data_IF_706947164379
#
_entry.id   IF_706947164379
#
_cell.length_a   1.000
_cell.length_b   1.000
_cell.length_c   1.000
_cell.angle_alpha   90.00
_cell.angle_beta   90.00
_cell.angle_gamma   90.00
#
_symmetry.space_group_name_H-M   'P 1'
#
loop_
_entity.id
_entity.type
_entity.pdbx_description
1 polymer ?
#
# COMPACT_ATOMS: atom_id res chain seq x y z
N UNK A 1 19.03 50.52 30.35
CA UNK A 1 18.96 49.23 30.45
C UNK A 1 19.38 48.12 31.71
N UNK A 2 18.73 47.21 33.01
CA UNK A 2 18.82 47.34 34.44
C UNK A 2 18.66 48.19 35.11
N UNK A 3 17.38 47.81 35.20
CA UNK A 3 16.30 48.38 36.22
C UNK A 3 14.98 47.87 36.08
N UNK A 4 14.13 47.04 35.50
CA UNK A 4 13.28 46.27 35.51
C UNK A 4 13.50 44.60 35.85
N UNK A 5 14.45 44.17 36.00
CA UNK A 5 13.96 42.93 36.83
C UNK A 5 14.10 42.62 38.38
N UNK A 6 14.24 43.50 39.40
CA UNK A 6 14.45 43.63 40.91
C UNK A 6 13.16 43.66 41.52
N UNK A 7 11.84 43.34 41.33
CA UNK A 7 10.50 43.37 41.68
C UNK A 7 9.41 42.66 41.70
N UNK A 8 9.82 41.24 41.22
CA UNK A 8 9.05 40.00 41.93
C UNK A 8 9.71 39.09 42.71
N UNK A 9 10.69 39.26 43.40
CA UNK A 9 11.34 38.73 44.56
C UNK A 9 11.19 39.45 45.78
N UNK A 10 10.31 39.77 46.21
CA UNK A 10 9.96 39.68 48.19
C UNK A 10 8.36 40.02 48.37
N UNK A 11 7.43 38.86 48.12
CA UNK A 11 6.43 39.02 48.81
C UNK A 11 5.91 37.48 49.17
N UNK A 12 6.46 36.96 49.87
CA UNK A 12 6.29 35.38 50.06
C UNK A 12 6.12 35.47 51.69
N UNK A 13 4.77 34.79 51.78
CA UNK A 13 4.75 34.25 53.51
C UNK A 13 3.30 34.98 54.05
N UNK A 14 2.04 34.63 53.98
CA UNK A 14 0.66 34.65 54.77
C UNK A 14 0.76 33.47 54.65
N UNK A 15 1.27 32.24 55.88
CA UNK A 15 0.77 30.91 56.04
C UNK A 15 -0.71 30.66 56.92
N UNK A 16 -1.92 31.69 56.67
CA UNK A 16 -3.17 31.55 57.08
C UNK A 16 -4.28 31.57 55.76
N UNK A 17 -3.12 31.98 54.37
CA UNK A 17 -4.23 31.32 53.31
C UNK A 17 -4.41 30.19 52.50
N UNK A 18 -3.19 29.16 53.08
CA UNK A 18 -3.35 27.94 52.73
C UNK A 18 -4.01 27.34 53.75
N UNK A 19 -4.03 27.26 54.98
CA UNK A 19 -4.94 26.40 55.98
C UNK A 19 -7.04 26.78 55.55
N UNK A 20 -7.08 28.08 55.15
CA UNK A 20 -7.87 28.27 54.60
C UNK A 20 -8.68 27.14 53.29
N UNK A 21 -7.58 27.20 52.35
CA UNK A 21 -7.60 26.57 50.80
C UNK A 21 -8.01 25.05 51.04
N UNK A 22 -7.39 24.61 52.23
CA UNK A 22 -7.61 23.06 52.72
C UNK A 22 -8.71 22.28 53.23
N UNK A 23 -9.08 23.29 53.93
CA UNK A 23 -10.92 23.53 54.80
C UNK A 23 -11.69 23.54 53.56
N UNK A 24 -12.04 24.60 52.79
CA UNK A 24 -12.34 24.39 51.67
C UNK A 24 -12.83 23.46 50.59
N UNK A 25 -11.35 22.61 50.20
CA UNK A 25 -11.27 21.17 49.73
C UNK A 25 -12.10 20.70 50.04
N UNK A 26 -11.79 20.08 51.54
CA UNK A 26 -12.50 18.68 52.60
C UNK A 26 -13.66 18.90 52.56
N UNK A 27 -14.56 20.39 53.05
CA UNK A 27 -15.80 20.48 52.73
C UNK A 27 -16.69 20.12 51.10
N UNK A 28 -15.55 20.88 50.18
CA UNK A 28 -16.72 20.39 48.69
C UNK A 28 -16.26 18.92 48.35
N UNK A 29 -15.49 17.97 49.27
CA UNK A 29 -15.32 16.36 49.04
C UNK A 29 -16.73 15.84 49.71
N UNK A 30 -17.38 16.17 50.32
CA UNK A 30 -18.34 16.11 51.14
C UNK A 30 -19.62 15.89 50.39
N UNK A 31 -20.14 17.19 49.60
CA UNK A 31 -21.54 16.96 49.66
C UNK A 31 -21.94 16.46 47.72
N UNK A 32 -21.41 15.55 47.42
CA UNK A 32 -22.12 14.45 45.85
C UNK A 32 -21.60 12.94 46.76
N UNK A 33 -22.56 12.69 47.43
CA UNK A 33 -22.94 11.20 47.14
C UNK A 33 -24.49 10.98 46.81
N UNK A 34 -24.50 10.19 45.66
CA UNK A 34 -25.77 9.31 45.85
C UNK A 34 -26.02 8.33 46.24
N UNK A 35 -26.92 7.64 46.94
CA UNK A 35 -27.35 6.76 47.17
C UNK A 35 -27.64 5.38 46.18
N UNK A 36 -27.28 4.12 46.88
CA UNK A 36 -27.03 3.20 45.92
C UNK A 36 -28.46 2.88 45.05
N UNK A 37 -27.93 1.99 43.77
CA UNK A 37 -28.59 1.60 43.07
C UNK A 37 -27.92 0.22 42.00
N UNK A 38 -27.62 -0.87 42.18
CA UNK A 38 -27.41 -1.72 41.36
C UNK A 38 -26.92 -1.83 40.10
N UNK A 39 -25.68 -2.24 39.57
CA UNK A 39 -25.01 -3.04 38.50
C UNK A 39 -24.12 -2.48 38.62
N UNK A 40 -23.15 -3.74 38.11
CA UNK A 40 -21.87 -4.33 38.06
C UNK A 40 -20.56 -3.63 37.10
N UNK A 41 -20.22 -2.52 37.16
CA UNK A 41 -19.09 -2.16 36.44
C UNK A 41 -17.78 -2.03 36.06
N UNK A 42 -17.35 -2.81 35.65
CA UNK A 42 -15.98 -3.04 35.37
C UNK A 42 -15.08 -2.07 35.18
N UNK A 43 -14.41 -1.59 36.07
CA UNK A 43 -13.50 -0.34 36.09
C UNK A 43 -12.36 -1.52 35.01
N UNK A 44 -12.31 -0.48 34.19
CA UNK A 44 -11.01 -1.21 32.67
C UNK A 44 -10.20 -0.32 33.09
N UNK A 45 -8.94 -0.66 33.31
CA UNK A 45 -8.14 0.25 33.10
C UNK A 45 -7.49 0.73 32.31
N UNK A 46 -6.92 2.15 31.47
CA UNK A 46 -6.63 2.60 30.21
C UNK A 46 -5.24 1.70 29.33
N UNK A 47 -5.13 1.39 30.33
CA UNK A 47 -3.43 0.27 29.64
C UNK A 47 -3.70 -0.87 29.20
N UNK A 48 -4.77 -1.22 29.05
CA UNK A 48 -4.85 -2.79 28.23
C UNK A 48 -5.94 -2.54 27.36
N UNK A 49 -5.56 -1.62 26.17
CA UNK A 49 -7.00 -2.15 25.03
C UNK A 49 -5.60 -3.52 24.21
N UNK A 50 -6.57 -3.93 24.42
CA UNK A 50 -6.29 -5.66 23.48
C UNK A 50 -5.70 -5.59 22.06
N UNK A 51 -5.08 -5.72 21.58
CA UNK A 51 -4.12 -5.51 19.88
C UNK A 51 -5.35 -6.30 19.53
N UNK A 52 -6.09 -6.15 18.55
CA UNK A 52 -6.74 -7.07 18.50
C UNK A 52 -6.39 -7.89 17.45
N UNK A 53 -6.26 -9.51 17.00
CA UNK A 53 -5.66 -10.68 17.45
C UNK A 53 -6.10 -10.92 15.87
N UNK A 54 -7.27 -10.46 15.32
CA UNK A 54 -7.32 -10.30 13.51
C UNK A 54 -6.76 -9.22 12.89
N UNK A 55 -5.91 -8.69 13.10
CA UNK A 55 -5.26 -7.38 12.18
C UNK A 55 -6.04 -6.54 12.46
N UNK A 56 -7.02 -6.38 13.03
CA UNK A 56 -7.85 -4.51 12.79
C UNK A 56 -7.29 -3.61 13.04
N UNK A 57 -7.51 -2.07 13.04
CA UNK A 57 -7.03 -1.32 14.06
C UNK A 57 -7.73 -1.10 15.08
N UNK A 58 -7.62 -1.04 16.12
CA UNK A 58 -8.48 -0.98 17.65
C UNK A 58 -9.91 -1.09 17.48
N UNK A 59 -10.06 -2.18 16.64
CA UNK A 59 -11.51 -3.12 16.38
C UNK A 59 -12.24 -2.72 15.18
N UNK A 60 -11.53 -1.64 14.18
CA UNK A 60 -11.80 -1.35 12.59
C UNK A 60 -11.18 -1.99 11.58
N UNK A 61 -11.50 -2.34 10.51
CA UNK A 61 -11.68 -2.57 9.47
C UNK A 61 -10.12 -1.81 8.95
N UNK A 62 -10.28 -0.42 8.64
CA UNK A 62 -9.75 0.47 8.43
C UNK A 62 -9.48 1.75 9.38
N UNK A 63 -7.88 2.83 9.43
CA UNK A 63 -8.18 3.66 9.32
C UNK A 63 -9.38 4.76 9.34
N UNK A 64 -9.73 4.60 8.04
CA UNK A 64 -10.32 5.28 7.45
C UNK A 64 -12.10 5.21 8.19
N UNK A 65 -12.02 3.89 8.71
CA UNK A 65 -13.61 3.76 9.55
C UNK A 65 -13.24 3.90 11.18
N UNK A 66 -12.15 3.92 11.46
CA UNK A 66 -11.63 3.94 12.84
C UNK A 66 -11.97 5.58 13.17
N UNK A 67 -11.48 6.43 12.50
CA UNK A 67 -11.58 8.15 12.19
C UNK A 67 -13.04 8.28 12.17
N UNK A 68 -13.51 7.82 11.16
CA UNK A 68 -15.05 8.56 10.61
C UNK A 68 -16.38 7.91 12.03
N UNK A 69 -16.03 6.47 12.39
CA UNK A 69 -16.48 6.40 13.81
C UNK A 69 -16.36 7.47 15.13
N UNK A 70 -15.14 8.04 15.35
CA UNK A 70 -14.68 8.45 16.48
C UNK A 70 -14.77 9.72 16.80
N UNK A 71 -14.75 10.59 15.32
CA UNK A 71 -14.50 12.40 15.21
C UNK A 71 -15.97 12.68 14.57
N UNK A 72 -16.31 13.91 15.12
CA UNK A 72 -17.43 14.79 14.76
C UNK A 72 -17.61 15.02 13.11
N UNK A 73 -18.65 15.27 12.26
CA UNK A 73 -18.37 15.06 10.71
C UNK A 73 -17.63 16.30 10.38
N UNK A 74 -17.68 17.26 10.86
CA UNK A 74 -16.67 18.84 10.48
C UNK A 74 -15.26 17.99 10.83
N UNK A 75 -14.55 17.37 11.88
CA UNK A 75 -13.44 17.01 12.10
C UNK A 75 -12.79 16.13 11.37
N UNK A 76 -13.97 14.86 10.77
CA UNK A 76 -13.58 13.98 9.99
C UNK A 76 -13.26 14.66 8.84
N UNK A 77 -13.80 15.66 8.08
CA UNK A 77 -14.12 15.79 6.80
C UNK A 77 -12.38 17.06 6.84
N UNK A 78 -12.36 17.48 7.71
CA UNK A 78 -11.12 18.19 7.53
C UNK A 78 -9.41 17.09 7.65
N UNK A 79 -10.06 16.28 8.65
CA UNK A 79 -8.79 15.43 9.37
C UNK A 79 -8.69 14.12 7.61
N UNK A 80 -9.52 13.90 6.94
CA UNK A 80 -9.66 13.26 5.52
C UNK A 80 -9.16 14.15 4.57
N UNK A 81 -9.79 15.45 4.72
CA UNK A 81 -8.95 16.79 3.33
C UNK A 81 -7.32 16.39 3.61
N UNK A 82 -6.65 16.86 4.81
CA UNK A 82 -5.67 16.58 5.14
C UNK A 82 -4.81 14.98 4.93
N UNK A 83 -5.24 13.84 4.86
CA UNK A 83 -4.82 12.67 5.09
C UNK A 83 -5.03 12.08 3.44
N UNK A 84 -6.58 12.53 2.86
CA UNK A 84 -6.83 11.67 1.21
C UNK A 84 -6.48 12.38 0.61
N UNK A 85 -6.54 13.93 0.88
CA UNK A 85 -6.43 14.86 0.02
C UNK A 85 -7.62 15.29 -0.78
N UNK A 86 -7.84 16.33 -1.72
CA UNK A 86 -8.92 16.69 -2.59
C UNK A 86 -8.65 16.69 -3.99
N UNK A 87 -9.18 15.87 -5.05
CA UNK A 87 -9.72 15.32 -5.96
C UNK A 87 -10.55 16.55 -7.43
N UNK A 88 -9.42 17.15 -7.56
CA UNK A 88 -10.32 18.45 -8.46
C UNK A 88 -10.77 19.87 -7.34
N UNK A 89 -10.33 19.65 -5.90
CA UNK A 89 -10.62 20.94 -5.08
C UNK A 89 -12.26 20.57 -4.22
N UNK A 90 -12.58 19.23 -4.39
CA UNK A 90 -13.38 18.07 -3.33
C UNK A 90 -12.88 16.57 -2.92
N UNK A 91 -13.86 16.42 -2.08
CA UNK A 91 -13.53 14.49 -1.76
C UNK A 91 -14.26 13.49 -2.93
N UNK A 92 -13.42 12.77 -3.23
CA UNK A 92 -13.81 11.57 -3.84
C UNK A 92 -15.46 11.22 -4.04
N UNK A 93 -15.82 10.85 -5.23
CA UNK A 93 -17.36 10.66 -4.94
C UNK A 93 -17.01 9.14 -5.29
N UNK A 94 -18.32 8.34 -4.14
CA UNK A 94 -18.38 6.83 -4.22
C UNK A 94 -18.79 6.64 -5.52
N UNK A 95 -18.81 5.44 -6.28
CA UNK A 95 -19.38 4.73 -6.89
C UNK A 95 -20.50 4.25 -6.90
N UNK A 96 -21.87 4.14 -7.54
CA UNK A 96 -22.27 2.99 -7.31
C UNK A 96 -22.50 1.80 -7.98
N UNK A 97 -22.16 0.66 -7.65
CA UNK A 97 -21.71 -0.41 -8.02
C UNK A 97 -23.28 -1.23 -8.60
N UNK A 98 -22.98 -1.96 -9.78
CA UNK A 98 -24.28 -3.02 -10.48
C UNK A 98 -24.69 -4.02 -9.39
N UNK A 99 -26.02 -4.23 -9.00
CA UNK A 99 -26.71 -5.37 -8.23
C UNK A 99 -25.46 -6.59 -8.25
N UNK A 100 -25.23 -7.27 -9.22
CA UNK A 100 -24.59 -8.54 -9.74
C UNK A 100 -23.06 -8.58 -8.50
N UNK A 101 -22.27 -7.04 -8.35
CA UNK A 101 -21.09 -7.36 -8.18
C UNK A 101 -21.57 -7.11 -6.63
N UNK A 102 -22.49 -6.39 -5.72
CA UNK A 102 -22.68 -6.26 -4.65
C UNK A 102 -23.37 -7.61 -4.32
N UNK A 103 -24.41 -7.95 -4.84
CA UNK A 103 -24.38 -9.74 -4.68
C UNK A 103 -23.48 -10.64 -4.64
N UNK A 104 -22.07 -10.43 -5.36
CA UNK A 104 -21.08 -11.97 -5.66
C UNK A 104 -20.10 -11.07 -4.18
N UNK A 105 -20.38 -9.17 -3.67
CA UNK A 105 -19.79 -9.32 -2.56
C UNK A 105 -20.16 -9.76 -1.14
N UNK A 106 -21.56 -10.03 -1.71
CA UNK A 106 -22.40 -10.27 0.06
C UNK A 106 -22.06 -12.25 -0.05
N UNK A 107 -22.15 -12.28 -0.91
CA UNK A 107 -21.98 -14.00 -0.73
C UNK A 107 -20.55 -14.56 -0.40
N UNK A 108 -19.69 -13.75 -0.96
CA UNK A 108 -18.38 -14.24 -0.55
C UNK A 108 -17.97 -13.40 0.08
N UNK A 109 -18.37 -12.60 0.92
CA UNK A 109 -17.77 -12.15 1.73
C UNK A 109 -16.12 -11.40 1.98
N UNK A 110 -16.11 -10.31 1.05
CA UNK A 110 -14.89 -10.29 0.51
C UNK A 110 -15.21 -8.25 0.34
N UNK A 111 -14.75 -7.19 0.91
CA UNK A 111 -14.69 -6.00 0.87
C UNK A 111 -14.93 -5.47 -0.66
N UNK A 112 -16.12 -4.10 -0.53
CA UNK A 112 -15.88 -3.85 -2.14
C UNK A 112 -16.18 -2.71 -1.88
N UNK A 113 -15.43 -1.49 -2.81
CA UNK A 113 -15.86 0.16 -2.44
C UNK A 113 -14.89 0.60 -3.86
N UNK A 114 -15.73 1.97 -4.10
CA UNK A 114 -15.68 1.89 -5.36
C UNK A 114 -16.01 3.62 -5.46
N UNK A 115 -14.78 4.48 -6.18
CA UNK A 115 -14.49 5.92 -6.35
C UNK A 115 -14.20 6.37 -7.42
N UNK A 116 -14.45 7.66 -7.50
CA UNK A 116 -14.22 8.57 -8.82
C UNK A 116 -13.01 9.61 -8.95
N UNK A 117 -11.82 9.53 -9.91
CA UNK A 117 -11.27 10.69 -9.91
C UNK A 117 -11.44 11.42 -11.08
N UNK A 118 -11.66 12.84 -10.87
CA UNK A 118 -12.30 13.92 -12.31
C UNK A 118 -10.89 13.99 -12.13
N UNK A 119 -11.02 14.67 -13.89
CA UNK A 119 -10.04 15.80 -14.38
C UNK A 119 -10.75 17.13 -14.55
N UNK A 120 -10.04 18.36 -14.57
CA UNK A 120 -10.73 19.35 -15.55
C UNK A 120 -10.90 18.91 -17.04
N UNK A 121 -12.51 19.58 -17.40
CA UNK A 121 -12.59 19.48 -18.94
C UNK A 121 -11.52 20.25 -19.76
N UNK A 122 -11.11 19.30 -20.94
CA UNK A 122 -10.53 20.34 -21.81
C UNK A 122 -11.26 20.29 -22.79
N UNK A 123 -10.75 21.60 -24.07
CA UNK A 123 -11.30 21.86 -25.19
C UNK A 123 -11.56 21.09 -26.68
N UNK A 124 -9.76 20.57 -25.53
CA UNK A 124 -9.33 19.96 -27.45
C UNK A 124 -9.17 18.32 -26.97
N UNK A 125 -9.71 17.45 -26.00
CA UNK A 125 -9.77 16.31 -25.66
C UNK A 125 -10.86 15.82 -25.02
N UNK A 126 -11.52 14.47 -25.42
CA UNK A 126 -12.68 14.35 -24.63
C UNK A 126 -11.66 13.32 -23.40
N UNK A 127 -12.42 13.08 -22.40
CA UNK A 127 -12.23 12.87 -20.86
C UNK A 127 -11.78 11.02 -21.45
N UNK A 128 -10.73 10.91 -21.10
CA UNK A 128 -9.86 9.39 -21.19
C UNK A 128 -10.64 8.83 -19.92
N UNK A 129 -12.17 8.41 -19.60
CA UNK A 129 -12.01 7.80 -18.66
C UNK A 129 -12.18 6.01 -18.52
N UNK A 130 -11.12 5.71 -17.82
CA UNK A 130 -11.28 4.35 -17.58
C UNK A 130 -10.89 3.50 -15.99
N UNK A 131 -12.11 2.57 -15.78
CA UNK A 131 -11.84 2.17 -14.86
C UNK A 131 -11.15 1.27 -14.32
N UNK A 132 -10.60 1.09 -13.20
CA UNK A 132 -9.15 0.33 -12.61
C UNK A 132 -9.53 -0.32 -11.26
N UNK A 133 -9.72 -1.55 -11.61
CA UNK A 133 -9.44 -2.15 -9.98
C UNK A 133 -8.23 -2.85 -9.38
N UNK A 134 -8.08 -2.71 -8.31
CA UNK A 134 -7.19 -3.86 -7.04
C UNK A 134 -8.08 -4.88 -6.37
N UNK A 135 -7.42 -5.66 -6.20
CA UNK A 135 -7.58 -7.37 -5.63
C UNK A 135 -6.78 -7.63 -4.87
N UNK A 136 -7.03 -7.41 -3.15
CA UNK A 136 -6.48 -8.46 -2.02
C UNK A 136 -6.87 -8.93 -1.75
N UNK A 137 -6.18 -10.17 -1.22
CA UNK A 137 -6.83 -12.11 -0.60
C UNK A 137 -5.69 -12.48 0.22
N UNK A 138 -6.38 -12.99 1.15
CA UNK A 138 -5.79 -14.00 1.95
C UNK A 138 -5.37 -15.40 0.94
N UNK A 139 -4.44 -16.60 1.34
CA UNK A 139 -4.43 -17.75 0.81
C UNK A 139 -5.61 -18.99 1.01
N UNK A 140 -5.93 -19.66 0.30
CA UNK A 140 -7.50 -19.98 0.86
C UNK A 140 -6.99 -21.54 1.24
N UNK A 141 -6.06 -22.17 1.00
CA UNK A 141 -5.91 -23.35 1.92
C UNK A 141 -4.45 -23.08 3.08
N UNK A 142 -4.75 -24.04 3.90
CA UNK A 142 -3.10 -24.02 4.76
C UNK A 142 -2.17 -24.55 3.92
N UNK A 143 -0.75 -23.72 4.29
CA UNK A 143 0.23 -23.96 3.69
C UNK A 143 0.93 -25.48 3.59
N UNK A 144 0.60 -26.78 4.12
CA UNK A 144 0.47 -28.19 4.49
C UNK A 144 -0.24 -28.92 3.68
N UNK A 145 -1.41 -28.09 2.24
CA UNK A 145 -2.18 -28.54 1.84
C UNK A 145 -1.39 -29.23 0.49
N UNK A 146 -1.48 -29.71 -0.35
CA UNK A 146 -0.83 -30.38 -1.74
C UNK A 146 -1.15 -28.72 -2.75
N UNK A 147 0.24 -28.84 -3.36
CA UNK A 147 0.53 -27.20 -3.64
C UNK A 147 -0.40 -27.06 -4.79
N UNK A 148 -1.05 -27.96 -6.12
CA UNK A 148 -2.16 -27.92 -6.98
C UNK A 148 -3.28 -27.75 -6.22
N UNK A 149 -3.66 -27.86 -5.25
CA UNK A 149 -5.18 -27.63 -4.60
C UNK A 149 -5.30 -26.59 -4.15
N UNK A 150 -4.30 -25.93 -3.26
CA UNK A 150 -3.58 -24.82 -2.55
C UNK A 150 -4.02 -23.40 -3.94
N UNK A 151 -3.31 -24.15 -5.16
CA UNK A 151 -3.46 -22.58 -6.10
C UNK A 151 -4.77 -23.00 -6.41
N UNK A 152 -5.48 -23.89 -7.14
CA UNK A 152 -6.93 -24.03 -7.81
C UNK A 152 -7.60 -23.35 -6.23
N UNK A 153 -7.71 -23.65 -4.95
CA UNK A 153 -8.28 -22.76 -4.31
C UNK A 153 -8.31 -21.66 -4.28
N UNK A 154 -6.98 -20.71 -4.82
CA UNK A 154 -6.69 -19.52 -4.62
C UNK A 154 -7.72 -18.96 -5.81
N UNK A 155 -7.88 -19.94 -7.06
CA UNK A 155 -8.28 -19.54 -8.05
C UNK A 155 -9.93 -19.74 -7.78
N UNK A 156 -10.31 -20.58 -7.40
CA UNK A 156 -11.92 -20.75 -7.45
C UNK A 156 -12.16 -19.22 -5.88
N UNK A 157 -11.54 -18.62 -5.29
CA UNK A 157 -11.55 -17.67 -4.47
C UNK A 157 -11.60 -16.62 -4.92
N UNK A 158 -10.73 -16.37 -6.20
CA UNK A 158 -10.23 -15.04 -6.86
C UNK A 158 -11.50 -14.76 -7.81
N UNK A 159 -11.90 -15.90 -8.73
CA UNK A 159 -13.03 -16.04 -9.35
C UNK A 159 -13.69 -14.63 -9.60
N UNK A 160 -15.24 -15.76 -8.11
CA UNK A 160 -16.02 -14.08 -8.13
C UNK A 160 -15.78 -13.24 -7.84
N UNK A 161 -14.84 -12.51 -7.20
CA UNK A 161 -14.27 -11.40 -7.06
C UNK A 161 -13.78 -10.52 -8.08
N UNK A 162 -13.06 -11.17 -9.79
CA UNK A 162 -12.80 -10.63 -10.87
C UNK A 162 -14.45 -11.08 -11.61
N UNK A 163 -14.89 -11.69 -11.52
CA UNK A 163 -16.66 -11.52 -11.85
C UNK A 163 -17.44 -10.25 -11.47
N UNK A 164 -16.88 -9.58 -10.31
CA UNK A 164 -17.49 -8.81 -9.67
C UNK A 164 -17.04 -7.55 -9.99
N UNK A 165 -15.66 -7.53 -10.29
CA UNK A 165 -14.64 -6.15 -11.24
C UNK A 165 -15.34 -6.61 -12.74
N UNK A 166 -15.45 -7.71 -13.77
CA UNK A 166 -15.61 -7.62 -14.97
C UNK A 166 -17.19 -6.67 -14.87
N UNK A 167 -18.46 -7.62 -13.76
CA UNK A 167 -19.89 -6.69 -13.74
C UNK A 167 -19.47 -5.59 -13.39
N UNK A 168 -18.93 -5.21 -13.31
CA UNK A 168 -18.72 -3.66 -12.70
C UNK A 168 -18.29 -2.71 -13.58
N UNK A 169 -18.08 -3.54 -14.76
CA UNK A 169 -17.18 -2.53 -16.09
C UNK A 169 -15.61 -2.04 -16.53
N UNK A 170 -15.07 -3.40 -15.45
CA UNK A 170 -13.24 -2.94 -14.96
C UNK A 170 -12.43 -2.63 -16.39
N UNK A 171 -11.90 -2.30 -16.55
CA UNK A 171 -11.27 -1.73 -17.77
C UNK A 171 -9.66 -2.70 -17.65
N UNK A 172 -9.10 -2.75 -16.34
CA UNK A 172 -8.11 -2.82 -15.94
C UNK A 172 -7.82 -3.68 -14.53
N UNK A 173 -7.27 -4.67 -14.62
CA UNK A 173 -7.68 -5.41 -12.71
C UNK A 173 -5.75 -5.73 -12.57
N UNK A 174 -5.59 -5.35 -11.20
CA UNK A 174 -4.35 -5.69 -11.03
C UNK A 174 -4.86 -6.84 -9.59
N UNK A 175 -3.93 -8.39 -9.69
CA UNK A 175 -3.88 -8.81 -8.55
C UNK A 175 -2.72 -8.57 -7.59
N UNK A 176 -2.54 -9.11 -6.33
CA UNK A 176 -1.58 -8.49 -5.48
C UNK A 176 0.45 -9.33 -5.86
N UNK A 177 1.23 -9.49 -5.06
CA UNK A 177 2.25 -9.97 -5.09
C UNK A 177 2.47 -11.76 -5.30
N UNK A 178 2.80 -12.18 -6.09
CA UNK A 178 2.89 -13.65 -6.06
C UNK A 178 1.29 -14.39 -5.56
N UNK A 179 0.47 -14.05 -6.24
CA UNK A 179 -1.10 -14.10 -5.91
C UNK A 179 -1.49 -16.09 -6.28
N UNK A 180 -0.90 -16.45 -6.90
CA UNK A 180 -0.57 -17.94 -6.78
C UNK A 180 -0.06 -19.20 -5.75
N UNK A 181 0.41 -18.04 -4.79
CA UNK A 181 0.88 -18.59 -3.83
C UNK A 181 1.01 -18.11 -2.19
N UNK A 182 1.02 -19.19 -1.39
CA UNK A 182 1.52 -18.71 -0.09
C UNK A 182 2.97 -17.55 -0.28
N UNK A 183 3.07 -16.66 1.05
CA UNK A 183 4.32 -16.08 0.66
C UNK A 183 5.77 -16.79 1.38
N UNK A 184 5.96 -17.94 1.04
CA UNK A 184 6.74 -18.88 1.14
C UNK A 184 8.29 -18.38 1.25
N UNK A 185 9.00 -17.54 1.20
CA UNK A 185 10.07 -17.26 0.71
C UNK A 185 10.96 -16.59 1.98
N UNK A 186 10.28 -16.39 3.71
CA UNK A 186 10.60 -16.69 5.06
C UNK A 186 10.86 -17.61 4.61
N UNK A 187 10.91 -19.16 4.68
CA UNK A 187 10.99 -20.40 4.98
C UNK A 187 12.50 -20.63 4.60
N UNK A 188 12.77 -20.16 3.06
CA UNK A 188 13.98 -20.28 2.36
C UNK A 188 13.94 -21.82 1.50
N UNK A 189 13.54 -22.30 1.57
CA UNK A 189 13.36 -24.05 1.00
C UNK A 189 12.77 -24.25 0.10
N UNK A 190 13.28 -25.16 -0.51
CA UNK A 190 13.44 -24.71 -2.03
C UNK A 190 12.15 -25.78 -2.52
N UNK A 191 11.41 -26.48 -1.95
CA UNK A 191 10.00 -26.96 -2.13
C UNK A 191 9.44 -26.50 -2.92
N UNK A 192 9.18 -24.94 -2.75
CA UNK A 192 7.97 -23.95 -2.74
C UNK A 192 8.12 -23.37 -4.47
N UNK A 193 9.37 -23.87 -4.83
CA UNK A 193 9.92 -23.35 -6.34
C UNK A 193 8.45 -24.43 -7.26
N UNK A 194 8.22 -25.32 -6.55
CA UNK A 194 7.44 -25.96 -7.64
C UNK A 194 5.95 -25.31 -8.11
N UNK A 195 5.96 -24.26 -7.12
CA UNK A 195 4.91 -23.01 -7.58
C UNK A 195 4.87 -22.17 -8.78
N UNK A 196 6.80 -21.96 -9.06
CA UNK A 196 6.63 -21.77 -10.16
C UNK A 196 6.25 -21.85 -11.82
N UNK A 197 5.63 -21.08 -12.45
CA UNK A 197 5.47 -21.58 -14.02
C UNK A 197 5.99 -21.06 -14.84
N UNK A 198 5.60 -21.30 -16.15
CA UNK A 198 6.01 -20.06 -17.33
C UNK A 198 5.19 -18.89 -17.55
N UNK A 199 5.61 -17.85 -18.39
CA UNK A 199 4.87 -16.84 -18.37
C UNK A 199 3.59 -17.27 -19.21
N UNK A 200 2.94 -18.01 -19.94
CA UNK A 200 1.93 -18.95 -20.58
C UNK A 200 1.40 -19.98 -19.64
N UNK A 201 1.71 -20.31 -18.40
CA UNK A 201 1.53 -21.72 -17.67
C UNK A 201 -0.47 -21.41 -17.37
N UNK A 202 -0.41 -22.00 -16.36
CA UNK A 202 -2.11 -22.15 -16.11
C UNK A 202 -2.57 -21.24 -15.22
N UNK A 203 -1.67 -19.89 -14.77
CA UNK A 203 -2.19 -18.54 -13.81
C UNK A 203 -2.76 -17.85 -14.88
N UNK A 204 -1.79 -17.64 -16.18
CA UNK A 204 -2.10 -17.01 -17.37
C UNK A 204 -3.04 -17.16 -17.97
N UNK A 205 -3.10 -18.65 -18.62
CA UNK A 205 -4.44 -19.30 -18.88
C UNK A 205 -6.13 -18.99 -18.17
N UNK A 206 -5.65 -19.17 -17.33
CA UNK A 206 -7.19 -18.65 -16.16
C UNK A 206 -7.51 -17.55 -16.23
N UNK A 207 -6.27 -16.52 -16.45
CA UNK A 207 -6.77 -15.12 -16.13
C UNK A 207 -7.07 -14.60 -17.37
N UNK A 208 -6.54 -15.19 -18.99
CA UNK A 208 -6.80 -15.03 -20.61
C UNK A 208 -8.16 -15.08 -20.29
N UNK A 209 -8.62 -16.29 -20.09
CA UNK A 209 -10.32 -16.07 -20.59
C UNK A 209 -11.38 -15.45 -19.59
N UNK A 210 -11.10 -15.03 -18.63
CA UNK A 210 -11.75 -13.86 -17.98
C UNK A 210 -11.05 -12.30 -18.38
N UNK A 211 -9.82 -12.07 -19.08
CA UNK A 211 -10.33 -10.83 -19.66
C UNK A 211 -10.76 -11.31 -20.63
N UNK A 212 -10.98 -12.32 -21.92
CA UNK A 212 -11.64 -12.26 -22.89
C UNK A 212 -13.16 -11.80 -22.78
N UNK A 213 -13.93 -12.55 -21.81
CA UNK A 213 -14.91 -13.13 -21.24
C UNK A 213 -15.50 -11.22 -20.92
N UNK A 214 -14.55 -10.42 -20.10
CA UNK A 214 -14.94 -8.90 -19.38
C UNK A 214 -14.52 -8.01 -20.29
N UNK A 215 -13.56 -8.53 -21.67
CA UNK A 215 -12.88 -7.24 -22.32
C UNK A 215 -11.86 -6.33 -21.09
N UNK A 216 -11.15 -7.16 -20.38
CA UNK A 216 -10.43 -6.40 -18.96
C UNK A 216 -9.28 -6.54 -19.35
N UNK A 217 -7.94 -5.62 -19.35
CA UNK A 217 -6.53 -6.34 -19.50
C UNK A 217 -6.60 -6.41 -17.72
N UNK A 218 -5.42 -7.51 -17.76
CA UNK A 218 -5.16 -8.27 -16.60
C UNK A 218 -3.53 -7.95 -15.98
N UNK A 219 -3.10 -7.79 -14.70
CA UNK A 219 -2.16 -7.97 -14.04
C UNK A 219 -1.88 -9.16 -13.16
N UNK A 220 -0.61 -9.97 -13.52
CA UNK A 220 -1.02 -10.84 -12.88
C UNK A 220 0.59 -11.69 -12.37
N UNK A 221 0.91 -11.25 -11.06
CA UNK A 221 2.49 -11.26 -10.65
C UNK A 221 2.15 -12.66 -10.11
N UNK A 222 3.33 -13.19 -10.53
CA UNK A 222 3.36 -14.99 -10.55
C UNK A 222 4.81 -15.06 -10.11
N UNK A 223 5.48 -16.08 -9.62
CA UNK A 223 6.72 -16.46 -9.83
C UNK A 223 6.71 -17.64 -10.97
N UNK A 224 7.63 -16.60 -11.59
CA UNK A 224 7.87 -17.27 -12.96
C UNK A 224 8.46 -18.19 -12.98
N UNK A 225 9.06 -19.05 -14.36
CA UNK A 225 9.88 -20.13 -14.24
C UNK A 225 10.40 -19.99 -15.91
N UNK A 226 11.84 -19.35 -15.96
CA UNK A 226 12.01 -19.17 -17.36
C UNK A 226 12.64 -20.58 -18.01
N UNK A 227 11.90 -21.34 -18.62
CA UNK A 227 12.15 -22.25 -19.23
C UNK A 227 12.92 -22.34 -20.31
N UNK A 228 13.49 -21.34 -21.27
CA UNK A 228 13.95 -20.62 -22.15
C UNK A 228 15.52 -20.88 -21.68
N UNK A 229 15.61 -20.05 -20.40
CA UNK A 229 16.88 -19.40 -19.59
C UNK A 229 17.18 -20.43 -18.68
N UNK A 230 17.57 -21.75 -19.14
CA UNK A 230 17.81 -22.69 -17.62
C UNK A 230 16.82 -22.62 -16.74
N UNK A 231 15.71 -22.55 -16.91
CA UNK A 231 14.22 -22.81 -15.57
C UNK A 231 14.59 -21.66 -14.73
N UNK A 232 15.58 -20.76 -14.78
CA UNK A 232 15.92 -19.88 -13.90
C UNK A 232 14.46 -19.09 -13.08
N UNK A 233 14.60 -18.80 -11.81
CA UNK A 233 12.99 -18.66 -11.27
C UNK A 233 13.35 -16.74 -11.26
N UNK A 234 12.32 -16.25 -11.27
CA UNK A 234 11.63 -14.86 -11.44
C UNK A 234 10.29 -14.64 -10.57
N UNK A 235 10.33 -13.33 -10.14
CA UNK A 235 9.48 -12.57 -9.73
C UNK A 235 9.23 -11.92 -10.50
N UNK A 236 7.88 -12.35 -11.61
CA UNK A 236 7.18 -11.36 -12.64
C UNK A 236 5.78 -10.83 -12.61
N UNK A 237 5.79 -9.81 -13.45
CA UNK A 237 4.24 -9.32 -13.43
C UNK A 237 4.34 -10.09 -15.29
N UNK A 238 2.91 -10.44 -15.50
CA UNK A 238 2.59 -10.89 -16.68
C UNK A 238 1.27 -10.31 -17.12
N UNK A 239 1.29 -9.18 -17.99
CA UNK A 239 0.26 -8.49 -18.83
C UNK A 239 -0.42 -9.41 -19.62
N UNK A 240 -1.35 -9.07 -19.74
CA UNK A 240 -2.71 -10.36 -20.36
C UNK A 240 -3.57 -8.80 -21.06
N UNK A 241 -3.73 -8.81 -22.50
CA UNK A 241 -4.48 -7.83 -22.97
C UNK A 241 -6.03 -8.26 -22.38
N UNK A 242 -6.80 -7.22 -22.86
CA UNK A 242 -8.12 -7.82 -23.01
C UNK A 242 -8.63 -8.51 -24.27
N UNK A 243 -7.99 -8.94 -24.89
CA UNK A 243 -8.31 -9.97 -26.09
C UNK A 243 -7.92 -11.17 -25.63
N UNK A 244 -7.02 -11.51 -24.17
CA UNK A 244 -6.57 -12.46 -23.69
C UNK A 244 -5.18 -13.35 -24.12
N UNK A 245 -4.30 -11.94 -25.07
CA UNK A 245 -3.06 -12.29 -25.60
C UNK A 245 -2.33 -11.79 -24.61
N UNK A 246 -1.20 -12.48 -24.26
CA UNK A 246 0.03 -11.80 -23.93
C UNK A 246 0.44 -10.43 -23.95
N UNK A 247 0.88 -9.45 -23.78
CA UNK A 247 0.94 -8.08 -24.16
C UNK A 247 2.44 -8.04 -24.20
N UNK A 248 3.16 -9.02 -22.43
CA UNK A 248 4.57 -8.83 -22.11
C UNK A 248 4.51 -9.41 -20.69
N UNK A 249 5.59 -9.09 -20.02
CA UNK A 249 6.12 -9.55 -18.41
C UNK A 249 7.04 -8.12 -18.12
N UNK A 250 7.24 -7.99 -16.76
CA UNK A 250 8.27 -7.23 -16.54
C UNK A 250 8.89 -8.04 -14.95
N UNK A 251 9.87 -8.21 -14.73
CA UNK A 251 10.59 -8.61 -13.45
C UNK A 251 10.79 -7.97 -12.76
N UNK A 252 10.76 -7.83 -11.22
CA UNK A 252 11.28 -7.12 -9.89
C UNK A 252 12.36 -6.48 -9.84
N UNK A 253 12.85 -5.30 -10.44
CA UNK A 253 13.74 -4.75 -10.65
C UNK A 253 14.59 -4.93 -8.94
N UNK A 254 13.83 -4.60 -8.12
CA UNK A 254 14.96 -4.19 -6.24
C UNK A 254 14.34 -6.17 -5.86
N UNK A 255 15.32 -6.35 -5.38
CA UNK A 255 14.69 -7.59 -4.28
C UNK A 255 16.04 -7.38 -3.31
N UNK A 256 14.09 -7.84 -1.90
CA UNK A 256 14.67 -7.31 -0.73
C UNK A 256 15.54 -8.69 -0.16
N UNK A 257 16.58 -8.08 0.94
CA UNK A 257 16.97 -9.41 1.91
C UNK A 257 17.04 -8.97 3.20
N UNK A 258 15.73 -8.00 3.70
CA UNK A 258 16.01 -7.94 4.76
C UNK A 258 14.79 -8.57 5.62
N UNK A 259 15.23 -9.47 6.60
CA UNK A 259 14.44 -9.82 7.73
C UNK A 259 13.40 -11.16 6.74
N UNK A 260 12.47 -11.56 7.13
CA UNK A 260 11.59 -12.36 6.32
C UNK A 260 11.88 -12.31 4.97
N UNK A 261 11.87 -11.52 4.17
CA UNK A 261 12.06 -11.12 3.11
C UNK A 261 13.01 -11.29 2.19
N UNK A 262 13.31 -12.96 2.53
CA UNK A 262 14.68 -13.63 1.97
C UNK A 262 14.33 -14.05 0.38
N UNK A 263 14.18 -13.20 -0.18
CA UNK A 263 13.82 -13.22 -1.56
C UNK A 263 14.69 -13.80 -2.13
N UNK A 264 16.20 -12.98 -2.15
CA UNK A 264 17.09 -12.75 -3.01
C UNK A 264 18.05 -14.61 -3.22
N UNK A 265 16.98 -15.34 -1.72
CA UNK A 265 17.41 -17.03 -2.10
C UNK A 265 16.46 -17.71 -3.10
N UNK A 266 15.70 -17.07 -4.00
CA UNK A 266 14.53 -17.50 -4.63
C UNK A 266 15.34 -17.23 -6.03
N UNK A 267 15.26 -15.37 -6.39
CA UNK A 267 15.09 -14.94 -8.06
C UNK A 267 16.38 -14.11 -7.45
N UNK A 268 16.99 -13.44 -8.71
CA UNK A 268 18.09 -11.99 -8.94
C UNK A 268 17.16 -11.06 -9.21
N UNK A 269 17.77 -9.85 -9.17
CA UNK A 269 17.36 -8.15 -9.98
C UNK A 269 16.93 -8.45 -11.36
N UNK A 270 15.72 -8.00 -11.53
CA UNK A 270 14.85 -7.87 -12.83
C UNK A 270 16.21 -7.19 -13.87
N UNK A 271 15.87 -8.08 -15.02
CA UNK A 271 16.34 -7.87 -16.00
C UNK A 271 15.48 -7.26 -17.37
N UNK A 272 14.11 -6.89 -17.05
CA UNK A 272 13.67 -6.24 -17.92
C UNK A 272 13.29 -4.27 -18.02
N UNK A 273 14.33 -3.84 -17.54
CA UNK A 273 14.23 -2.81 -17.76
C UNK A 273 12.70 -2.30 -16.57
N UNK A 274 12.60 -0.82 -17.09
CA UNK A 274 11.22 -0.78 -16.47
C UNK A 274 10.13 -0.38 -17.82
N UNK A 275 9.54 -1.36 -18.18
CA UNK A 275 8.84 -1.44 -19.45
C UNK A 275 7.15 -0.50 -19.07
N UNK A 276 6.75 0.24 -20.55
CA UNK A 276 5.63 0.70 -20.32
C UNK A 276 4.49 0.29 -21.49
N UNK A 277 3.81 -0.64 -20.82
CA UNK A 277 2.62 -1.61 -21.58
C UNK A 277 1.63 -0.58 -21.91
N UNK A 278 1.29 -0.19 -23.51
CA UNK A 278 0.59 0.57 -24.60
C UNK A 278 -1.39 -0.47 -24.33
N UNK A 279 -1.94 -0.11 -23.87
CA UNK A 279 -3.12 -1.22 -24.13
C UNK A 279 -4.45 -0.05 -24.07
N UNK A 280 -5.65 -1.15 -24.59
CA UNK A 280 -6.91 -0.53 -24.98
C UNK A 280 -7.09 0.99 -24.08
N UNK A 281 -6.89 0.68 -22.77
CA UNK A 281 -7.55 1.62 -21.93
C UNK A 281 -6.38 2.56 -21.27
N UNK A 282 -4.74 2.77 -21.44
CA UNK A 282 -3.94 4.04 -21.68
C UNK A 282 -2.36 2.83 -21.24
N UNK A 283 -1.88 3.75 -20.63
CA UNK A 283 -0.31 3.15 -20.47
C UNK A 283 0.00 2.62 -18.93
N UNK A 284 0.27 1.94 -18.74
CA UNK A 284 0.10 0.41 -17.82
C UNK A 284 1.93 0.18 -17.23
N UNK A 285 2.02 0.54 -16.22
CA UNK A 285 3.27 0.02 -15.76
C UNK A 285 3.15 -0.70 -14.39
N UNK A 286 4.23 -1.46 -13.67
CA UNK A 286 4.12 -2.47 -12.52
C UNK A 286 5.44 -2.37 -11.80
N UNK A 287 5.16 -1.80 -10.76
CA UNK A 287 6.37 -1.35 -9.46
C UNK A 287 6.54 -2.17 -8.55
N UNK A 288 7.24 -3.84 -8.80
CA UNK A 288 6.77 -4.72 -8.35
C UNK A 288 7.39 -4.75 -6.63
N UNK A 289 6.35 -4.31 -5.71
CA UNK A 289 6.60 -4.73 -3.93
C UNK A 289 7.75 -4.00 -3.88
N UNK A 290 8.98 -4.69 -3.32
CA UNK A 290 10.07 -3.72 -2.87
C UNK A 290 10.69 -2.79 -3.91
N UNK A 291 10.40 -2.66 -5.02
CA UNK A 291 10.36 -1.30 -5.76
C UNK A 291 9.99 -0.13 -5.34
N UNK A 292 8.68 -0.09 -4.39
CA UNK A 292 7.78 1.04 -3.75
C UNK A 292 9.34 1.66 -3.22
N UNK A 293 9.98 1.63 -2.63
CA UNK A 293 11.41 2.13 -1.56
C UNK A 293 12.36 2.69 -2.36
N UNK A 294 12.36 2.70 -3.82
CA UNK A 294 12.94 3.10 -4.72
C UNK A 294 12.62 4.27 -5.61
N UNK A 295 12.94 5.27 -5.03
CA UNK A 295 12.00 6.75 -5.97
C UNK A 295 12.30 6.38 -7.65
N UNK A 296 13.57 6.37 -7.81
CA UNK A 296 14.20 5.89 -9.37
C UNK A 296 13.88 5.20 -9.90
N UNK A 297 13.03 3.70 -9.29
CA UNK A 297 12.28 3.09 -9.95
C UNK A 297 10.72 3.61 -10.83
N UNK A 298 10.17 3.93 -9.57
CA UNK A 298 9.00 4.53 -10.04
C UNK A 298 9.04 5.95 -11.06
N UNK A 299 10.14 6.78 -10.95
CA UNK A 299 10.62 7.87 -11.90
C UNK A 299 11.08 7.44 -13.42
N UNK A 300 11.37 6.03 -13.34
CA UNK A 300 11.65 5.51 -14.42
C UNK A 300 10.57 4.99 -15.05
N UNK A 301 9.06 4.63 -14.85
CA UNK A 301 8.45 4.04 -15.28
C UNK A 301 7.92 5.94 -15.82
N UNK A 302 8.01 6.76 -15.25
CA UNK A 302 7.21 7.81 -15.32
C UNK A 302 7.85 8.20 -16.70
N UNK A 303 8.97 8.40 -16.87
CA UNK A 303 10.14 8.83 -17.59
C UNK A 303 9.72 8.03 -19.19
N UNK A 304 9.53 6.50 -19.16
CA UNK A 304 8.62 6.15 -19.98
C UNK A 304 7.41 6.27 -20.45
N UNK A 305 6.79 7.32 -20.13
CA UNK A 305 5.15 7.29 -20.27
C UNK A 305 4.38 6.97 -19.36
N UNK A 306 4.27 5.99 -18.43
CA UNK A 306 3.45 5.50 -17.92
C UNK A 306 2.04 6.86 -17.49
N UNK A 307 0.89 6.19 -17.15
CA UNK A 307 -0.38 6.69 -17.01
C UNK A 307 -1.01 6.26 -15.42
N UNK A 308 -1.24 4.91 -15.30
CA UNK A 308 -1.55 4.63 -14.34
C UNK A 308 0.24 3.38 -13.86
N UNK A 309 0.50 3.52 -12.62
CA UNK A 309 1.42 2.44 -12.09
C UNK A 309 1.11 1.37 -11.15
N UNK A 310 0.88 -0.16 -10.99
CA UNK A 310 0.52 -0.50 -10.21
C UNK A 310 1.91 -1.45 -8.88
N UNK A 311 1.71 -1.48 -7.72
CA UNK A 311 2.36 -1.94 -7.06
C UNK A 311 2.03 -2.72 -6.33
N UNK A 312 1.67 -4.04 -6.62
CA UNK A 312 1.49 -5.50 -6.28
C UNK A 312 2.33 -5.67 -5.20
N UNK A 313 1.93 -5.67 -4.11
CA UNK A 313 3.13 -6.21 -2.74
C UNK A 313 2.26 -7.37 -1.63
N UNK A 314 3.59 -7.94 -0.58
CA UNK A 314 3.17 -8.28 -0.10
C UNK A 314 4.03 -8.24 1.24
N UNK A 315 3.90 -7.45 2.09
CA UNK A 315 4.10 -6.77 3.17
C UNK A 315 3.77 -7.03 4.44
N UNK A 316 3.97 -6.72 5.87
CA UNK A 316 4.24 -6.75 7.06
C UNK A 316 4.63 -6.17 7.86
N UNK A 317 4.19 -6.12 9.43
CA UNK A 317 4.52 -5.43 10.37
C UNK A 317 4.70 -3.92 11.01
N UNK A 318 5.02 -3.60 11.62
CA UNK A 318 4.64 -2.45 11.84
C UNK A 318 6.11 -1.51 11.38
N UNK A 319 6.91 -1.57 11.43
CA UNK A 319 8.01 -0.83 10.57
C UNK A 319 7.81 -0.51 8.64
N UNK A 320 6.93 -1.64 8.46
CA UNK A 320 6.13 -1.44 7.14
C UNK A 320 5.14 -0.75 7.08
N UNK A 321 4.23 -0.85 7.88
CA UNK A 321 3.14 -0.29 7.45
C UNK A 321 3.04 1.64 7.67
N UNK A 322 3.72 2.49 8.40
CA UNK A 322 3.67 3.88 8.04
C UNK A 322 3.98 4.23 7.16
N UNK A 323 5.12 3.42 6.12
CA UNK A 323 5.69 3.74 4.86
C UNK A 323 4.49 3.70 3.92
N UNK A 324 3.24 2.27 4.08
CA UNK A 324 2.30 2.18 2.97
C UNK A 324 1.73 3.77 2.73
N UNK A 325 1.46 4.13 2.90
CA UNK A 325 0.41 5.21 3.04
C UNK A 325 1.33 6.60 2.37
N UNK A 326 2.54 6.40 2.34
CA UNK A 326 3.51 7.87 2.00
C UNK A 326 4.06 7.14 0.48
N UNK A 327 4.47 6.55 0.33
CA UNK A 327 5.81 6.17 -0.67
C UNK A 327 5.02 6.08 -2.01
N UNK A 328 4.07 5.43 -2.27
CA UNK A 328 3.51 5.09 -3.18
C UNK A 328 2.42 6.73 -3.77
N UNK A 329 2.11 7.38 -2.56
CA UNK A 329 1.57 8.40 -2.70
C UNK A 329 2.16 9.62 -2.86
N UNK A 330 3.85 9.21 -2.80
CA UNK A 330 4.61 10.46 -2.94
C UNK A 330 5.07 9.84 -4.80
N UNK A 331 5.09 8.70 -4.90
CA UNK A 331 5.48 8.55 -6.64
C UNK A 331 4.02 9.01 -7.74
N UNK A 332 2.63 8.89 -6.88
CA UNK A 332 2.25 9.16 -7.67
C UNK A 332 2.35 11.07 -7.81
N UNK A 333 2.46 11.42 -7.08
CA UNK A 333 2.63 13.22 -6.99
C UNK A 333 3.63 13.53 -7.93
N UNK A 334 5.14 13.16 -7.17
CA UNK A 334 5.96 13.21 -7.79
C UNK A 334 6.16 12.96 -9.84
N UNK A 335 5.67 11.84 -9.96
CA UNK A 335 5.51 11.72 -11.57
C UNK A 335 4.71 11.93 -12.16
N UNK A 336 3.09 12.83 -11.32
CA UNK A 336 1.93 13.03 -12.33
C UNK A 336 1.52 12.14 -12.88
N UNK A 337 1.49 10.80 -12.48
CA UNK A 337 0.56 9.65 -12.63
C UNK A 337 -0.42 9.03 -11.61
N UNK A 338 -0.93 7.93 -11.88
CA UNK A 338 -2.18 7.06 -10.99
C UNK A 338 -1.39 6.24 -10.47
N UNK A 339 -1.04 5.70 -9.12
CA UNK A 339 -0.65 4.91 -8.34
C UNK A 339 -1.92 3.50 -8.04
N UNK A 340 -1.78 2.03 -8.09
CA UNK A 340 -2.54 1.45 -7.47
C UNK A 340 -1.76 0.63 -6.67
N UNK A 341 -1.73 0.38 -5.00
CA UNK A 341 -1.47 -0.06 -4.24
C UNK A 341 -2.06 -0.92 -3.68
N UNK A 342 -1.27 -2.56 -4.18
CA UNK A 342 -1.99 -3.53 -3.68
C UNK A 342 -1.33 -4.21 -1.95
N UNK A 343 -1.55 -4.65 -1.21
CA UNK A 343 -1.20 -5.25 -0.46
C UNK A 343 -1.98 -6.94 -0.15
N UNK A 344 -1.43 -7.88 -0.18
CA UNK A 344 -1.63 -9.42 0.73
C UNK A 344 -2.96 -9.11 1.98
N UNK A 345 -3.54 -9.67 2.61
CA UNK A 345 -4.39 -9.90 3.42
C UNK A 345 -3.79 -11.25 4.45
N UNK A 346 -4.23 -10.98 6.09
CA UNK A 346 -4.08 -12.61 6.65
C UNK A 346 -2.95 -12.84 6.77
N UNK A 347 -2.89 -13.84 7.47
CA UNK A 347 -1.51 -13.94 8.40
C UNK A 347 -1.00 -16.03 8.24
N UNK A 348 0.05 -16.02 7.45
CA UNK A 348 0.17 -17.28 6.77
C UNK A 348 1.33 -17.89 7.81
N UNK A 349 0.96 -19.80 7.87
CA UNK A 349 1.49 -20.41 9.07
C UNK A 349 2.20 -21.19 8.60
N UNK A 350 3.63 -21.65 8.51
CA UNK A 350 4.33 -22.55 7.69
C UNK A 350 4.79 -24.40 8.72
N UNK A 351 4.86 -25.37 7.84
CA UNK A 351 4.98 -26.14 8.40
C UNK A 351 6.24 -26.42 9.02
N UNK A 352 7.29 -26.31 8.94
CA UNK A 352 8.90 -25.91 9.49
C UNK A 352 9.05 -24.58 9.66
N UNK A 353 9.09 -24.51 11.52
CA UNK A 353 9.60 -22.97 11.61
C UNK A 353 10.98 -22.61 11.13
N UNK A 354 11.00 -21.22 11.14
CA UNK A 354 12.11 -20.53 10.39
C UNK A 354 12.34 -19.06 11.20
N UNK A 355 13.84 -18.25 11.19
CA UNK A 355 14.22 -17.15 12.20
C UNK A 355 14.48 -16.05 10.83
N UNK A 356 13.53 -14.80 11.55
CA UNK A 356 13.87 -13.26 11.37
C UNK A 356 14.92 -13.23 10.82
N UNK A 357 16.14 -13.54 11.80
CA UNK A 357 17.35 -12.24 11.03
C UNK A 357 17.90 -11.58 12.51
N UNK A 358 16.45 -11.57 13.15
CA UNK A 358 16.79 -9.48 14.37
C UNK A 358 16.98 -10.89 15.91
N UNK A 359 17.54 -12.51 15.84
CA UNK A 359 18.13 -12.52 17.10
C UNK A 359 16.36 -13.04 18.44
N UNK A 360 15.48 -13.32 17.69
CA UNK A 360 14.43 -13.72 18.64
C UNK A 360 13.77 -15.31 17.93
N UNK A 361 13.62 -16.14 18.93
CA UNK A 361 13.26 -17.81 18.66
C UNK A 361 12.68 -17.80 16.94
N UNK A 362 12.80 -19.28 16.80
CA UNK A 362 11.98 -19.35 15.80
C UNK A 362 10.50 -19.28 15.62
N UNK A 363 9.79 -19.15 15.24
CA UNK A 363 8.64 -19.28 14.70
C UNK A 363 7.93 -19.96 13.75
N UNK A 364 6.70 -19.93 13.05
CA UNK A 364 6.15 -20.69 12.06
C UNK A 364 4.96 -19.16 11.23
N UNK A 365 4.87 -18.36 11.81
CA UNK A 365 4.00 -17.38 11.08
C UNK A 365 5.08 -16.43 10.34
N UNK A 366 4.85 -15.95 9.02
CA UNK A 366 5.34 -14.68 8.36
C UNK A 366 5.25 -13.03 9.20
N UNK A 367 3.77 -13.43 9.87
CA UNK A 367 2.81 -12.08 10.36
C UNK A 367 2.29 -11.79 9.85
N UNK A 368 1.41 -10.68 9.84
CA UNK A 368 -0.02 -10.49 9.63
C UNK A 368 0.80 -9.24 8.20
N UNK A 369 0.03 -9.90 6.76
CA UNK A 369 -0.20 -9.42 5.60
C UNK A 369 -1.20 -7.84 6.22
N UNK A 370 -1.23 -6.77 5.85
CA UNK A 370 -1.96 -5.50 6.82
C UNK A 370 -3.13 -4.96 5.46
N UNK A 371 -2.93 -5.61 4.04
CA UNK A 371 -3.80 -4.84 3.10
C UNK A 371 -3.56 -3.90 2.82
N UNK A 372 -5.08 -2.91 2.87
CA UNK A 372 -4.99 -1.32 3.13
C UNK A 372 -4.46 -1.03 1.61
N UNK A 373 -4.95 -2.28 0.55
CA UNK A 373 -4.82 -1.32 -0.62
C UNK A 373 -5.63 -0.55 -1.01
N UNK A 374 -5.29 0.82 -2.05
CA UNK A 374 -5.67 1.70 -2.37
C UNK A 374 -5.38 2.48 -3.62
N UNK A 375 -5.93 3.66 -4.52
CA UNK A 375 -5.78 4.35 -5.40
C UNK A 375 -5.18 5.46 -4.92
N UNK A 376 -3.68 6.43 -5.32
CA UNK A 376 -3.27 7.47 -5.51
C UNK A 376 -3.33 8.38 -6.75
N UNK A 377 -3.40 9.48 -6.84
CA UNK A 377 -3.37 10.18 -7.80
C UNK A 377 -3.03 11.48 -8.30
N UNK A 378 -2.15 11.94 -9.41
CA UNK A 378 -1.18 13.07 -9.33
C UNK A 378 -1.64 14.22 -9.03
N UNK A 379 -2.43 14.16 -8.32
CA UNK A 379 -3.05 16.01 -7.29
C UNK A 379 -3.23 15.39 -6.39
N UNK A 380 -2.65 14.86 -5.76
CA UNK A 380 -2.22 13.62 -4.03
C UNK A 380 -3.60 13.43 -3.52
N UNK A 381 -4.84 13.54 -4.01
CA UNK A 381 -5.84 12.72 -3.65
C UNK A 381 -5.12 11.03 -3.70
N UNK A 382 -6.33 10.53 -2.85
CA UNK A 382 -6.53 8.95 -2.90
C UNK A 382 -7.34 8.59 -2.16
N UNK A 383 -8.07 6.84 -2.43
CA UNK A 383 -9.04 6.81 -1.81
C UNK A 383 -8.85 5.95 -0.70
N UNK A 384 -9.76 5.95 0.03
CA UNK A 384 -9.60 4.96 1.24
C UNK A 384 -8.96 3.96 1.14
N UNK A 385 -8.30 3.32 2.01
CA UNK A 385 -7.56 1.94 2.34
C UNK A 385 -9.21 0.93 2.32
N UNK A 386 -9.21 -0.37 1.39
CA UNK A 386 -9.56 -1.31 1.77
C UNK A 386 -8.91 -2.21 3.38
N UNK A 387 -10.05 -2.53 4.07
CA UNK A 387 -9.58 -3.67 5.12
C UNK A 387 -8.01 -4.17 5.26
N UNK A 388 -7.87 -4.40 6.61
CA UNK A 388 -6.45 -4.68 6.92
C UNK A 388 -6.89 -6.64 6.63
N UNK A 389 -7.36 -6.66 6.95
CA UNK A 389 -7.31 -8.60 7.51
C UNK A 389 -8.71 -9.26 6.69
N UNK A 390 -9.43 -8.51 5.60
CA UNK A 390 -10.34 -8.91 4.91
C UNK A 390 -10.07 -9.09 3.25
N UNK A 391 -10.32 -10.01 2.69
CA UNK A 391 -10.30 -10.05 0.89
C UNK A 391 -11.11 -9.10 0.52
N UNK A 392 -10.79 -8.34 -0.74
CA UNK A 392 -11.43 -7.37 -1.02
C UNK A 392 -11.38 -6.59 -2.39
N UNK A 393 -11.95 -6.07 -3.23
CA UNK A 393 -12.20 -5.38 -4.56
C UNK A 393 -12.20 -3.81 -4.21
N UNK A 394 -10.87 -3.36 -4.72
CA UNK A 394 -11.40 -1.57 -5.09
C UNK A 394 -11.17 -1.48 -6.15
N UNK A 395 -12.53 -0.65 -6.76
CA UNK A 395 -12.73 0.08 -8.02
C UNK A 395 -12.46 1.91 -7.96
N UNK A 396 -11.72 1.86 -8.83
CA UNK A 396 -11.59 3.40 -9.31
C UNK A 396 -12.14 3.85 -10.46
N UNK A 397 -12.76 4.85 -10.97
CA UNK A 397 -12.54 5.55 -12.35
C UNK A 397 -11.44 6.84 -12.24
N UNK A 398 -11.03 6.83 -13.61
CA UNK A 398 -9.85 7.71 -13.29
C UNK A 398 -10.01 8.21 -15.06
N UNK A 399 -9.68 9.77 -14.80
CA UNK A 399 -9.44 10.59 -15.94
C UNK A 399 -8.32 10.38 -16.14
N UNK A 400 -7.47 10.07 -17.36
CA UNK A 400 -5.87 9.83 -17.45
C UNK A 400 -5.71 11.46 -17.95
N UNK A 401 -6.57 12.02 -18.56
CA UNK A 401 -6.07 13.67 -18.67
C UNK A 401 -5.62 14.18 -17.59
N UNK A 402 -6.00 13.91 -16.35
CA UNK A 402 -5.66 14.45 -15.11
C UNK A 402 -4.12 14.16 -15.20
N UNK A 403 -3.33 13.12 -15.41
CA UNK A 403 -1.77 13.43 -15.62
C UNK A 403 -1.37 14.59 -16.21
N UNK A 404 -1.70 15.22 -17.30
CA UNK A 404 -1.21 16.22 -18.26
C UNK A 404 -1.73 17.12 -17.38
N UNK A 405 -2.90 17.52 -17.06
CA UNK A 405 -3.09 19.13 -15.87
C UNK A 405 -2.03 19.07 -15.10
N UNK A 406 -1.90 17.80 -14.39
CA UNK A 406 -0.61 18.41 -13.36
C UNK A 406 0.79 18.21 -14.03
N UNK A 407 0.97 17.62 -14.66
CA UNK A 407 2.50 17.58 -15.36
C UNK A 407 2.41 19.56 -15.70
N UNK A 408 1.66 19.88 -16.44
CA UNK A 408 1.25 21.36 -16.52
C UNK A 408 1.31 21.96 -15.73
N UNK A 409 0.30 22.07 -14.62
CA UNK A 409 0.64 23.20 -13.42
C UNK A 409 1.23 23.25 -12.83
N UNK A 410 2.03 22.42 -12.36
CA UNK A 410 3.31 21.44 -11.53
C UNK A 410 4.35 21.61 -12.31
N UNK A 411 4.53 21.71 -13.40
CA UNK A 411 5.72 21.27 -14.17
C UNK A 411 7.32 20.94 -13.80
N UNK A 412 6.62 19.42 -13.05
CA UNK A 412 7.79 18.58 -12.49
C UNK A 412 8.59 18.21 -13.50
N UNK A 413 8.21 17.76 -14.52
CA UNK A 413 8.97 17.47 -15.43
C UNK A 413 9.39 18.30 -16.47
N UNK A 414 9.26 19.12 -16.47
CA UNK A 414 9.87 20.61 -16.92
C UNK A 414 10.90 21.15 -16.31
N UNK A 415 10.96 20.91 -14.97
CA UNK A 415 12.19 21.63 -14.15
C UNK A 415 12.66 20.14 -13.23
N UNK A 416 12.69 19.12 -13.76
CA UNK A 416 13.45 17.79 -13.42
C UNK A 416 14.76 17.73 -13.90
N UNK A 417 15.47 18.93 -14.32
CA UNK A 417 16.60 18.82 -14.91
C UNK A 417 17.78 17.49 -14.81
N UNK A 418 17.35 16.69 -15.68
CA UNK A 418 17.50 15.12 -15.65
C UNK A 418 19.38 15.06 -15.90
N UNK A 419 19.58 15.97 -16.84
CA UNK A 419 21.24 15.44 -17.38
C UNK A 419 22.11 16.30 -16.10
N UNK A 420 21.57 16.94 -14.92
CA UNK A 420 22.13 17.35 -14.16
C UNK A 420 22.32 15.81 -13.29
N UNK A 421 21.18 15.26 -13.02
CA UNK A 421 21.13 14.18 -12.29
C UNK A 421 21.85 12.81 -12.89
N UNK A 422 21.97 12.84 -14.32
CA UNK A 422 22.78 11.73 -14.99
C UNK A 422 24.24 11.95 -15.06
N UNK A 423 24.60 13.04 -14.89
CA UNK A 423 26.01 13.81 -14.40
C UNK A 423 26.14 13.01 -12.96
N UNK A 424 25.53 13.51 -12.03
CA UNK A 424 25.66 13.29 -10.62
C UNK A 424 25.85 11.71 -10.50
N UNK A 425 24.58 10.44 -10.83
CA UNK A 425 25.22 9.31 -11.05
C UNK A 425 26.02 8.77 -11.70
N UNK A 426 26.80 9.53 -12.75
CA UNK A 426 27.48 8.55 -13.81
C UNK A 426 29.20 8.96 -12.68
N UNK A 427 29.00 9.97 -11.96
CA UNK A 427 30.33 9.93 -10.99
C UNK A 427 29.95 9.26 -9.62
N UNK A 428 29.07 9.46 -9.19
CA UNK A 428 28.57 8.64 -8.40
C UNK A 428 28.84 7.19 -8.04
N UNK A 429 28.46 6.45 -9.33
CA UNK A 429 29.33 5.31 -9.55
C UNK A 429 30.36 4.66 -10.00
N UNK A 430 30.79 6.00 -9.59
CA UNK A 430 33.08 5.84 -9.77
C UNK A 430 33.51 4.91 -8.81
N UNK A 431 34.13 4.05 -8.46
CA UNK A 431 34.78 3.74 -7.34
C UNK A 431 35.78 4.39 -6.89
N UNK A 432 36.05 5.73 -7.62
CA UNK A 432 36.88 6.55 -6.50
C UNK A 432 35.94 7.61 -6.09
N UNK A 433 34.98 7.96 -6.54
CA UNK A 433 34.15 8.83 -6.27
C UNK A 433 34.44 9.25 -4.39
N UNK A 434 34.32 10.83 -4.22
CA UNK A 434 34.43 11.49 -3.52
C UNK A 434 33.58 12.37 -3.20
N UNK A 435 32.47 12.37 -2.04
CA UNK A 435 31.48 13.27 -1.83
C UNK A 435 31.35 14.44 -1.89
N UNK A 436 30.84 15.78 -2.74
CA UNK A 436 30.41 16.80 -2.52
C UNK A 436 30.65 17.34 -0.87
N UNK A 437 31.70 17.28 -0.28
CA UNK A 437 31.46 17.70 1.15
C UNK A 437 32.32 18.92 1.21
N UNK A 438 31.78 20.14 1.60
CA UNK A 438 32.16 21.21 2.00
C UNK A 438 32.97 21.37 3.50
N UNK A 439 33.88 21.30 3.75
CA UNK A 439 34.24 21.35 5.41
C UNK A 439 34.82 22.68 5.86
N UNK A 440 34.68 23.13 7.05
CA UNK A 440 34.87 23.93 7.82
C UNK A 440 36.72 23.63 8.25
N UNK A 441 37.13 24.86 7.60
CA UNK A 441 38.48 24.93 7.92
C UNK A 441 39.26 25.04 9.61
N UNK A 442 38.26 24.90 10.23
CA UNK A 442 38.70 25.32 11.67
C UNK A 442 38.29 23.96 11.97
N UNK A 443 37.35 23.30 11.66
CA UNK A 443 36.90 21.70 12.17
C UNK A 443 38.40 20.63 12.06
N UNK A 444 39.00 21.35 13.04
CA UNK A 444 40.29 20.02 13.14
C UNK A 444 39.51 18.58 13.75
N UNK A 445 39.89 17.93 12.66
CA UNK A 445 39.38 16.33 12.30
C UNK A 445 40.57 16.38 13.45
N UNK A 446 40.33 15.41 15.23
CA UNK A 446 40.93 14.75 16.27
C UNK A 446 41.29 13.76 15.04
N UNK A 447 42.26 13.42 14.61
CA UNK A 447 43.34 11.99 13.67
C UNK A 447 42.43 11.16 14.66
N UNK A 448 42.04 10.15 14.22
CA UNK A 448 41.52 9.14 14.89
C UNK A 448 42.55 7.91 14.25
#
# INVERSE_FOLDING_TARGET
SQKIIDSFHLISQNPDRERERERERELMAEKDRPQNGSMDDKNEDPTNMAVASNGSVCGFESLHYLLRSSLSPPVFQEVSRLLLGLNCGKPLDPITLPSPAISLSSSHNFDLQAYCFQAQKESLREPQIVRVGLIQNSIALPTTAPFAEQKRAIFQKLKPIIEAAGSSGVNILCLQEAWTMPFAFCTREKHWCEFAEPVDGESTQFLQDLAKTYNMVMVSPILERDVAHGETIWNTAVIIGNQGNIIGKHRKNHIPRVGDFNESTYYMEGNTGHPVFETAFGKIAVNICYGRHHPLNWMAFGLNGAEIVFNPSATVGELSEPMWPIEARNAAIANSYFVGSINRVGTETFPNPFTSGDGKPQHKDFGHFYGSSHFSAPDASCTPSLSRYRDGLMIADMDLNLCRQLKDKWGFRMTARYELYEDLLAHYLKPDFQPQIISDPLLQKKAA
#
